data_IF_310770968072
#
_entry.id   IF_310770968072
#
_cell.length_a   1.000
_cell.length_b   1.000
_cell.length_c   1.000
_cell.angle_alpha   90.00
_cell.angle_beta   90.00
_cell.angle_gamma   90.00
#
_symmetry.space_group_name_H-M   'P 1'
#
loop_
_entity.id
_entity.type
_entity.pdbx_description
1 polymer ?
#
# COMPACT_ATOMS: atom_id res chain seq x y z
N UNK A 1 5.86 90.65 -7.48
CA UNK A 1 6.70 89.94 -8.42
C UNK A 1 7.56 89.18 -8.33
N UNK A 2 7.64 88.24 -9.15
CA UNK A 2 8.27 87.32 -9.92
C UNK A 2 8.86 86.09 -8.54
N UNK A 3 8.40 84.78 -7.99
CA UNK A 3 8.53 83.55 -9.44
C UNK A 3 7.97 82.10 -8.69
N UNK A 4 6.87 82.02 -8.86
CA UNK A 4 6.77 80.75 -8.81
C UNK A 4 6.93 79.64 -9.81
N UNK A 5 7.78 78.36 -9.60
CA UNK A 5 8.11 77.45 -10.56
C UNK A 5 9.44 76.79 -10.44
N UNK A 6 9.29 75.31 -9.40
CA UNK A 6 9.68 74.21 -9.31
C UNK A 6 9.94 73.46 -8.45
N UNK A 7 8.70 73.15 -8.24
CA UNK A 7 8.49 71.42 -7.75
C UNK A 7 7.50 70.48 -7.74
N UNK A 8 7.34 70.46 -8.84
CA UNK A 8 6.66 69.83 -9.66
C UNK A 8 7.11 68.25 -10.56
N UNK A 9 8.53 68.46 -10.62
CA UNK A 9 9.09 67.17 -11.47
C UNK A 9 10.03 66.29 -10.34
N UNK A 10 9.75 65.94 -8.84
CA UNK A 10 10.52 64.60 -8.53
C UNK A 10 9.58 63.94 -7.73
N UNK A 11 7.98 64.14 -7.94
CA UNK A 11 7.34 63.14 -7.26
C UNK A 11 6.80 62.26 -8.15
N UNK A 12 7.00 62.52 -9.64
CA UNK A 12 6.26 61.50 -10.98
C UNK A 12 7.47 60.64 -10.94
N UNK A 13 9.16 60.67 -10.54
CA UNK A 13 9.82 59.59 -11.04
C UNK A 13 10.50 58.28 -9.86
N UNK A 14 9.93 58.69 -8.64
CA UNK A 14 9.76 57.72 -7.84
C UNK A 14 8.21 56.72 -7.63
N UNK A 15 7.59 57.02 -8.76
CA UNK A 15 6.22 55.99 -8.42
C UNK A 15 5.99 55.07 -9.65
N UNK A 16 7.06 55.04 -10.56
CA UNK A 16 6.81 54.21 -11.38
C UNK A 16 8.29 53.22 -11.22
N UNK A 17 9.11 53.23 -10.51
CA UNK A 17 9.89 52.25 -10.08
C UNK A 17 9.47 51.12 -8.93
N UNK A 18 8.37 51.38 -8.33
CA UNK A 18 7.43 50.20 -7.70
C UNK A 18 6.98 49.35 -8.09
N UNK A 19 6.57 49.26 -9.70
CA UNK A 19 5.75 48.16 -10.13
C UNK A 19 6.65 47.39 -10.54
N UNK A 20 8.02 47.12 -10.63
CA UNK A 20 8.76 46.04 -11.11
C UNK A 20 9.11 44.93 -9.88
N UNK A 21 8.63 45.08 -8.82
CA UNK A 21 8.33 43.75 -7.67
C UNK A 21 7.21 42.80 -8.28
N UNK A 22 7.78 42.12 -9.70
CA UNK A 22 7.42 40.96 -10.36
C UNK A 22 7.53 39.77 -9.04
N UNK A 23 5.94 39.56 -8.11
CA UNK A 23 6.08 38.25 -7.44
C UNK A 23 6.50 37.15 -8.67
N UNK A 24 7.89 37.05 -8.42
CA UNK A 24 7.88 35.24 -8.77
C UNK A 24 7.18 34.50 -8.09
N UNK A 25 6.45 33.61 -8.27
CA UNK A 25 6.14 32.87 -7.59
C UNK A 25 7.46 32.06 -7.68
N UNK A 26 7.95 31.82 -6.84
CA UNK A 26 9.15 30.57 -6.23
C UNK A 26 8.18 29.93 -6.11
N UNK A 27 8.53 28.93 -7.37
CA UNK A 27 8.07 27.30 -7.63
C UNK A 27 8.42 26.87 -6.45
N UNK A 28 7.47 26.54 -5.66
CA UNK A 28 7.99 25.82 -4.36
C UNK A 28 8.93 24.52 -4.61
N UNK A 29 10.22 24.67 -4.32
CA UNK A 29 11.11 23.25 -5.07
C UNK A 29 10.26 22.34 -4.22
N UNK A 30 9.28 21.87 -5.42
CA UNK A 30 8.54 20.46 -5.15
C UNK A 30 9.63 19.29 -4.15
N UNK A 31 9.09 18.96 -3.51
CA UNK A 31 9.76 18.12 -2.24
C UNK A 31 10.03 16.78 -3.13
N UNK A 32 11.61 16.41 -3.42
CA UNK A 32 11.49 15.11 -4.59
C UNK A 32 10.43 14.33 -4.20
N UNK A 33 9.91 13.74 -5.21
CA UNK A 33 8.48 12.59 -4.94
C UNK A 33 9.37 11.58 -4.06
N UNK A 34 8.50 11.18 -3.22
CA UNK A 34 9.16 9.77 -2.36
C UNK A 34 8.46 9.09 -2.47
N UNK A 35 9.12 7.94 -2.12
CA UNK A 35 8.15 6.35 -2.16
C UNK A 35 7.79 5.92 -0.67
N UNK A 36 6.93 5.13 -0.73
CA UNK A 36 7.21 4.28 0.21
C UNK A 36 6.60 3.09 -0.14
N UNK A 37 6.89 1.83 0.50
CA UNK A 37 6.42 0.83 0.56
C UNK A 37 6.03 -0.17 1.48
N UNK A 38 5.70 -1.43 1.25
CA UNK A 38 5.25 -2.64 2.36
C UNK A 38 6.11 -3.12 2.25
N UNK A 39 6.26 -4.16 3.52
CA UNK A 39 7.55 -4.93 3.66
C UNK A 39 6.69 -6.19 4.09
N UNK A 40 6.24 -7.33 3.31
CA UNK A 40 5.48 -8.05 3.81
C UNK A 40 6.16 -9.36 4.06
N UNK A 41 6.90 -9.78 4.77
CA UNK A 41 7.81 -11.14 5.04
C UNK A 41 7.69 -11.03 6.74
N UNK A 42 7.85 -12.50 7.28
CA UNK A 42 8.13 -12.84 8.36
C UNK A 42 9.22 -12.58 9.00
N UNK A 43 10.35 -11.99 8.39
CA UNK A 43 11.58 -11.84 8.54
C UNK A 43 12.35 -10.62 7.69
N UNK A 44 12.21 -9.56 8.74
CA UNK A 44 13.08 -8.29 8.15
C UNK A 44 14.30 -8.78 8.21
N UNK A 45 14.62 -8.36 7.02
CA UNK A 45 15.91 -8.86 6.03
C UNK A 45 16.01 -8.35 4.99
N UNK A 46 16.50 -6.96 4.93
CA UNK A 46 16.55 -6.10 3.48
C UNK A 46 18.16 -6.64 2.73
N UNK A 47 18.06 -6.98 1.89
CA UNK A 47 19.03 -7.18 0.77
C UNK A 47 19.56 -6.21 0.26
N UNK A 48 20.85 -6.23 -0.30
CA UNK A 48 21.39 -5.37 -0.88
C UNK A 48 21.36 -4.03 -1.78
N UNK A 49 20.11 -4.61 -2.80
CA UNK A 49 19.31 -4.67 -3.78
C UNK A 49 18.04 -3.73 -3.38
N UNK A 50 17.91 -4.47 -1.96
CA UNK A 50 15.83 -3.73 -1.64
C UNK A 50 16.51 -2.35 -0.79
N UNK A 51 17.91 -2.36 -0.27
CA UNK A 51 18.27 -1.25 0.24
C UNK A 51 18.84 -0.25 -0.62
N UNK A 52 19.59 -0.40 -1.94
CA UNK A 52 19.60 -0.02 -3.21
C UNK A 52 18.25 1.13 -3.84
N UNK A 53 17.15 0.37 -4.02
CA UNK A 53 16.09 0.50 -4.13
C UNK A 53 15.59 1.52 -2.94
N UNK A 54 15.57 1.32 -1.88
CA UNK A 54 14.68 2.20 -1.34
C UNK A 54 15.57 3.62 -1.04
N UNK A 55 17.23 3.56 -0.79
CA UNK A 55 17.46 4.70 -1.14
C UNK A 55 17.90 5.53 -2.48
N UNK A 56 17.37 5.12 -3.60
CA UNK A 56 17.48 5.42 -4.55
C UNK A 56 16.28 6.32 -5.06
N UNK A 57 15.20 5.94 -4.72
CA UNK A 57 14.05 5.86 -4.72
C UNK A 57 13.59 7.37 -3.28
N UNK A 58 14.35 7.88 -2.74
CA UNK A 58 14.10 8.59 -1.54
C UNK A 58 13.16 7.93 -0.62
N UNK A 59 13.14 6.94 0.01
CA UNK A 59 12.04 5.91 0.35
C UNK A 59 11.67 7.06 2.04
N UNK A 60 10.72 7.33 2.27
CA UNK A 60 10.30 8.09 2.85
C UNK A 60 9.47 7.24 4.22
N UNK A 61 9.00 6.43 4.29
CA UNK A 61 8.15 4.83 5.21
C UNK A 61 8.55 4.03 4.60
N UNK A 62 8.68 3.39 5.63
CA UNK A 62 8.13 1.05 5.19
C UNK A 62 7.25 0.84 6.10
N UNK A 63 6.53 0.67 5.55
CA UNK A 63 5.19 -0.08 6.23
C UNK A 63 5.71 -1.66 6.22
N UNK A 64 5.90 -1.82 7.44
CA UNK A 64 6.54 -3.29 8.12
C UNK A 64 5.29 -4.44 8.85
N UNK A 65 4.96 -5.44 8.10
CA UNK A 65 4.07 -6.41 8.62
C UNK A 65 4.88 -6.93 9.78
N UNK A 66 4.17 -6.46 11.48
CA UNK A 66 4.90 -6.86 12.58
C UNK A 66 4.25 -8.57 12.92
N UNK A 67 3.42 -8.56 12.75
CA UNK A 67 2.42 -10.13 12.89
C UNK A 67 1.13 -10.00 11.89
N UNK A 68 0.47 -11.44 12.51
CA UNK A 68 -0.54 -11.63 11.98
C UNK A 68 -1.63 -11.96 13.23
N UNK A 69 -2.80 -11.46 13.32
CA UNK A 69 -4.21 -11.49 14.12
C UNK A 69 -4.65 -13.30 14.12
N UNK A 70 -5.30 -13.80 14.33
CA UNK A 70 -6.09 -14.99 13.95
C UNK A 70 -6.64 -15.94 14.89
N UNK A 71 -7.64 -16.00 14.89
CA UNK A 71 -8.73 -16.89 15.32
C UNK A 71 -8.09 -18.12 15.96
N UNK A 72 -8.32 -18.49 16.95
CA UNK A 72 -7.44 -20.34 17.22
C UNK A 72 -8.76 -21.12 17.90
N UNK A 73 -9.41 -21.44 16.78
CA UNK A 73 -10.87 -22.44 17.30
C UNK A 73 -10.14 -23.37 18.80
N UNK A 74 -9.54 -23.83 18.95
CA UNK A 74 -9.19 -25.05 20.00
C UNK A 74 -8.83 -24.02 21.09
N UNK A 75 -8.29 -22.73 21.75
CA UNK A 75 -7.79 -22.07 22.66
C UNK A 75 -9.01 -21.77 22.40
N UNK A 76 -9.87 -21.09 21.74
CA UNK A 76 -10.77 -19.81 21.28
C UNK A 76 -10.41 -18.58 21.95
N UNK A 77 -9.50 -18.02 21.38
CA UNK A 77 -8.52 -16.99 21.43
C UNK A 77 -7.67 -16.46 20.19
N UNK A 78 -8.07 -15.24 20.15
CA UNK A 78 -7.05 -14.80 19.32
C UNK A 78 -5.32 -14.43 19.48
N UNK A 79 -4.70 -15.23 18.16
CA UNK A 79 -3.20 -15.69 18.62
C UNK A 79 -2.63 -14.65 17.65
N UNK A 80 -1.17 -14.21 18.46
CA UNK A 80 -0.33 -13.44 17.17
C UNK A 80 0.20 -14.52 16.35
N UNK A 81 0.44 -14.76 14.97
CA UNK A 81 1.57 -15.48 13.98
C UNK A 81 2.02 -14.64 13.42
N UNK A 82 2.92 -15.54 13.28
CA UNK A 82 4.03 -15.05 12.05
C UNK A 82 4.94 -14.33 12.95
N UNK A 83 5.06 -13.64 13.73
CA UNK A 83 5.54 -12.64 14.04
C UNK A 83 6.52 -12.58 13.86
N UNK A 84 7.29 -11.28 13.56
CA UNK A 84 8.78 -10.72 12.49
C UNK A 84 10.03 -11.27 13.77
N UNK A 85 10.99 -11.38 12.57
CA UNK A 85 12.20 -11.68 12.96
C UNK A 85 13.11 -11.14 12.43
N UNK A 86 13.80 -10.02 13.40
CA UNK A 86 14.27 -8.91 12.93
C UNK A 86 16.21 -9.59 12.57
N UNK A 87 16.65 -9.08 11.18
CA UNK A 87 18.19 -9.57 11.20
C UNK A 87 18.67 -8.76 10.35
N UNK A 88 17.96 -7.19 9.62
CA UNK A 88 18.74 -6.25 9.30
C UNK A 88 17.89 -4.51 10.44
N UNK A 89 18.90 -4.44 10.44
CA UNK A 89 18.56 -2.55 10.99
C UNK A 89 17.76 -1.81 9.33
N UNK A 90 17.08 -0.71 9.79
CA UNK A 90 16.35 0.01 9.20
C UNK A 90 17.17 1.34 8.94
N UNK A 91 17.02 1.52 7.68
CA UNK A 91 18.02 3.76 8.08
C UNK A 91 17.30 4.30 8.96
N UNK A 92 17.50 5.17 9.91
CA UNK A 92 17.16 6.64 10.02
C UNK A 92 16.40 6.69 9.52
N UNK A 93 16.42 7.35 8.47
CA UNK A 93 16.14 8.43 7.06
C UNK A 93 14.74 7.72 6.69
N UNK A 94 14.14 6.33 7.43
CA UNK A 94 13.09 6.24 7.16
C UNK A 94 12.05 5.71 8.11
N UNK A 95 10.87 6.11 8.54
CA UNK A 95 9.98 6.08 9.10
C UNK A 95 9.17 5.00 8.91
N UNK A 96 9.61 4.34 9.86
CA UNK A 96 8.81 2.40 10.40
C UNK A 96 7.39 2.82 10.63
N UNK A 97 6.82 2.28 9.74
CA UNK A 97 5.22 2.19 9.99
C UNK A 97 4.81 0.51 10.45
N UNK A 98 5.03 0.49 11.84
CA UNK A 98 4.70 -1.05 12.16
C UNK A 98 3.34 -1.40 11.95
N UNK A 99 2.88 -2.65 11.03
CA UNK A 99 1.85 -3.44 10.52
C UNK A 99 1.64 -4.21 10.61
N UNK A 100 0.19 -4.46 11.24
CA UNK A 100 -0.61 -5.90 11.76
C UNK A 100 -1.57 -6.10 11.08
N UNK A 101 -2.13 -7.59 10.55
CA UNK A 101 -3.05 -8.04 9.91
C UNK A 101 -4.30 -8.78 10.49
N UNK A 102 -5.03 -7.89 10.91
CA UNK A 102 -5.94 -9.18 11.63
C UNK A 102 -6.93 -9.82 10.87
N UNK A 103 -7.24 -11.38 10.85
CA UNK A 103 -7.97 -11.79 9.73
C UNK A 103 -9.46 -11.70 10.36
N UNK A 104 -10.58 -11.30 9.30
CA UNK A 104 -11.83 -10.93 9.65
C UNK A 104 -12.46 -11.82 10.24
N UNK A 105 -12.18 -13.78 10.72
CA UNK A 105 -12.37 -14.31 11.38
C UNK A 105 -12.04 -14.29 12.78
N UNK A 106 -11.51 -13.28 13.30
CA UNK A 106 -10.85 -12.94 14.55
C UNK A 106 -12.22 -12.09 15.01
N UNK A 107 -12.62 -11.24 14.15
CA UNK A 107 -13.41 -9.96 14.92
C UNK A 107 -14.87 -10.87 14.53
N UNK A 108 -15.29 -11.84 14.08
CA UNK A 108 -16.06 -12.91 13.77
C UNK A 108 -16.47 -13.79 15.17
N UNK A 109 -15.87 -13.83 15.72
CA UNK A 109 -15.51 -14.49 17.14
C UNK A 109 -15.29 -13.95 18.42
N UNK A 110 -15.11 -12.38 18.88
CA UNK A 110 -14.91 -11.66 19.66
C UNK A 110 -16.36 -11.05 20.08
N UNK A 111 -16.19 -10.58 21.29
CA UNK A 111 -17.76 -9.61 21.73
C UNK A 111 -16.68 -8.53 21.84
N UNK A 112 -17.34 -7.40 22.23
CA UNK A 112 -17.06 -5.86 22.32
C UNK A 112 -16.19 -6.14 23.38
N UNK A 113 -16.21 -6.07 24.46
CA UNK A 113 -14.96 -6.27 25.42
C UNK A 113 -13.66 -6.99 25.06
N UNK A 114 -13.97 -8.06 24.71
CA UNK A 114 -12.85 -8.68 23.91
C UNK A 114 -11.94 -7.80 22.68
N UNK A 115 -12.80 -7.60 22.01
CA UNK A 115 -12.56 -6.33 21.33
C UNK A 115 -11.19 -4.99 21.93
N UNK A 116 -11.83 -4.67 22.59
CA UNK A 116 -11.38 -3.67 23.59
C UNK A 116 -10.00 -3.92 24.30
N UNK A 117 -9.80 -5.70 24.61
CA UNK A 117 -8.97 -6.31 25.17
C UNK A 117 -7.50 -6.65 24.47
N UNK A 118 -8.03 -6.83 22.87
CA UNK A 118 -7.04 -7.33 21.84
C UNK A 118 -6.37 -6.00 21.40
N UNK A 119 -7.62 -4.84 21.49
CA UNK A 119 -6.56 -3.42 21.49
C UNK A 119 -5.25 -3.14 21.76
N UNK A 120 -5.60 -3.45 23.31
CA UNK A 120 -4.52 -2.79 24.14
C UNK A 120 -3.25 -4.26 23.71
N UNK A 121 -3.63 -5.29 23.74
CA UNK A 121 -2.71 -6.47 23.66
C UNK A 121 -1.74 -6.47 21.98
N UNK A 122 -2.52 -6.06 21.08
CA UNK A 122 -1.78 -5.58 19.82
C UNK A 122 -0.94 -4.49 19.70
N UNK A 123 -1.34 -3.32 20.48
CA UNK A 123 -0.31 -2.05 21.04
C UNK A 123 0.36 -2.38 22.03
N UNK A 124 0.69 -3.45 23.25
CA UNK A 124 1.73 -3.58 23.79
C UNK A 124 2.48 -4.47 23.18
N UNK A 125 2.09 -5.69 22.20
CA UNK A 125 2.85 -6.67 21.18
C UNK A 125 3.97 -6.13 20.68
N UNK A 126 3.40 -4.54 19.95
CA UNK A 126 4.01 -3.58 18.37
C UNK A 126 4.75 -2.72 19.24
N UNK A 127 4.61 -2.52 20.70
CA UNK A 127 5.91 -1.80 21.86
C UNK A 127 7.10 -2.47 22.46
N UNK A 128 6.71 -3.77 22.52
CA UNK A 128 7.58 -4.79 22.56
C UNK A 128 8.99 -5.18 21.50
N UNK A 129 7.93 -5.26 20.23
CA UNK A 129 8.47 -5.77 19.31
C UNK A 129 10.00 -4.26 18.87
N UNK A 130 9.30 -3.39 19.20
CA UNK A 130 9.84 -2.05 18.28
C UNK A 130 10.89 -1.56 19.70
N UNK A 131 10.63 -2.36 20.64
CA UNK A 131 11.64 -1.66 21.93
C UNK A 131 12.70 -2.90 21.58
N UNK A 132 12.59 -4.15 21.51
CA UNK A 132 13.24 -5.35 21.48
C UNK A 132 14.25 -4.98 20.42
N UNK A 133 13.45 -4.98 19.03
CA UNK A 133 14.55 -4.51 18.03
C UNK A 133 15.18 -3.87 16.88
N UNK A 134 14.38 -2.75 17.08
CA UNK A 134 14.00 -1.32 16.69
C UNK A 134 14.88 -0.23 17.17
N UNK A 135 14.35 -0.08 18.57
CA UNK A 135 15.19 0.81 19.18
C UNK A 135 14.93 2.60 18.97
N UNK A 136 13.52 2.23 18.23
CA UNK A 136 13.23 3.63 17.67
C UNK A 136 11.65 4.47 18.00
N UNK A 137 11.46 5.64 18.08
CA UNK A 137 10.03 6.27 18.00
C UNK A 137 9.44 5.69 16.58
N UNK A 138 8.24 5.33 17.26
CA UNK A 138 7.03 5.34 16.51
C UNK A 138 6.41 6.15 15.83
N UNK A 139 6.01 6.55 15.06
CA UNK A 139 5.03 8.04 14.26
C UNK A 139 3.55 7.57 13.74
N UNK A 140 3.43 6.01 13.42
CA UNK A 140 2.25 5.91 12.77
C UNK A 140 2.10 4.24 13.27
N UNK A 141 1.02 4.08 13.37
CA UNK A 141 0.55 2.14 13.48
C UNK A 141 -0.25 2.27 12.31
N UNK A 142 -0.39 1.00 11.34
CA UNK A 142 -1.36 0.91 10.82
C UNK A 142 -2.09 -0.30 11.27
N UNK A 143 -3.09 -0.73 10.81
CA UNK A 143 -4.15 -2.09 10.89
C UNK A 143 -4.41 -2.44 9.90
N UNK A 144 -4.51 -3.50 9.30
CA UNK A 144 -5.00 -3.91 8.02
C UNK A 144 -5.81 -5.23 8.32
N UNK A 145 -6.92 -4.53 7.59
CA UNK A 145 -8.80 -5.73 8.10
C UNK A 145 -9.27 -5.72 6.84
N UNK A 146 -9.93 -6.96 6.15
CA UNK A 146 -10.81 -7.36 5.50
C UNK A 146 -12.26 -6.83 6.09
N UNK A 147 -12.50 -6.32 6.81
CA UNK A 147 -13.55 -6.17 7.58
C UNK A 147 -15.00 -6.23 6.51
N UNK A 148 -15.62 -7.20 7.15
CA UNK A 148 -17.19 -7.13 6.69
C UNK A 148 -18.61 -6.03 7.21
N UNK A 149 -19.59 -6.88 6.88
CA UNK A 149 -20.69 -5.74 7.57
C UNK A 149 -21.20 -6.45 8.56
N UNK A 150 -20.57 -8.11 9.16
CA UNK A 150 -20.61 -8.88 10.36
C UNK A 150 -19.90 -8.38 11.29
N UNK A 151 -18.39 -7.95 10.76
CA UNK A 151 -17.55 -7.71 11.70
C UNK A 151 -17.25 -6.17 11.75
N UNK A 152 -17.93 -5.44 11.49
CA UNK A 152 -17.79 -4.21 11.35
C UNK A 152 -17.49 -3.43 12.74
N UNK A 153 -19.03 -3.56 13.31
CA UNK A 153 -18.94 -3.03 14.59
C UNK A 153 -18.21 -3.22 15.36
N UNK A 154 -17.64 -4.58 15.17
CA UNK A 154 -16.35 -5.19 16.74
C UNK A 154 -15.26 -4.75 16.74
N UNK A 155 -14.58 -4.65 15.04
CA UNK A 155 -13.27 -4.11 14.39
C UNK A 155 -13.58 -2.37 14.70
N UNK A 156 -14.79 -1.83 14.30
CA UNK A 156 -14.45 -0.22 14.80
C UNK A 156 -14.38 0.24 15.94
N UNK A 157 -15.33 -0.78 16.91
CA UNK A 157 -14.75 -0.06 18.49
C UNK A 157 -13.24 -0.60 18.83
N UNK A 158 -12.82 -1.76 18.47
CA UNK A 158 -11.30 -2.50 18.85
C UNK A 158 -10.42 -1.02 17.88
N UNK A 159 -10.51 -0.03 16.79
CA UNK A 159 -10.34 0.95 16.26
C UNK A 159 -10.13 2.34 17.20
N UNK A 160 -11.22 2.26 17.67
CA UNK A 160 -11.97 3.20 18.69
C UNK A 160 -10.52 3.29 20.14
N UNK A 161 -10.88 2.16 20.40
CA UNK A 161 -9.86 1.81 21.60
C UNK A 161 -8.55 2.07 21.13
N UNK A 162 -8.20 1.47 20.54
CA UNK A 162 -6.29 1.98 19.88
C UNK A 162 -6.50 3.05 19.57
N UNK A 163 -7.07 3.52 18.84
CA UNK A 163 -7.01 5.19 18.31
C UNK A 163 -6.54 5.58 19.95
N UNK A 164 -8.14 6.29 20.55
CA UNK A 164 -7.92 6.98 21.96
C UNK A 164 -6.39 6.29 23.09
N UNK A 165 -6.19 5.53 22.39
CA UNK A 165 -4.37 4.88 23.27
C UNK A 165 -3.90 5.66 22.16
N UNK A 166 -3.42 5.91 21.24
CA UNK A 166 -2.23 6.61 20.52
C UNK A 166 -2.27 7.74 20.67
N UNK A 167 -3.63 8.39 20.30
CA UNK A 167 -3.88 9.69 20.93
C UNK A 167 -2.88 10.54 21.84
N UNK A 168 -2.43 10.02 22.99
CA UNK A 168 -1.81 10.05 24.49
C UNK A 168 -0.46 10.11 23.70
N UNK A 169 -0.05 9.61 22.78
CA UNK A 169 1.23 10.08 22.28
C UNK A 169 1.73 10.39 21.39
N UNK A 170 0.50 11.05 20.68
CA UNK A 170 0.25 11.31 19.33
C UNK A 170 1.29 10.59 18.21
N UNK A 171 0.59 9.53 18.06
CA UNK A 171 0.93 8.70 16.95
C UNK A 171 -0.19 7.99 16.50
N UNK A 172 0.16 8.81 15.04
CA UNK A 172 -1.38 8.20 13.72
C UNK A 172 -1.33 6.66 13.80
N UNK A 173 -2.74 6.31 13.74
CA UNK A 173 -3.30 5.18 13.73
C UNK A 173 -4.04 5.31 12.29
N UNK A 174 -3.18 4.52 11.44
CA UNK A 174 -4.37 4.25 9.95
C UNK A 174 -4.72 3.12 9.72
N UNK A 175 -5.43 2.71 8.91
CA UNK A 175 -6.15 1.45 8.71
C UNK A 175 -5.77 0.89 6.63
N UNK A 176 -6.12 0.18 6.52
CA UNK A 176 -6.35 0.06 4.91
C UNK A 176 -7.56 -0.27 5.04
N UNK A 177 -8.14 0.30 3.50
CA UNK A 177 -9.48 0.22 2.58
C UNK A 177 -9.33 -0.62 1.00
N UNK A 178 -9.87 -1.41 0.80
CA UNK A 178 -10.52 -2.08 -0.03
C UNK A 178 -11.41 -0.92 -1.09
N UNK A 179 -11.06 -1.43 -2.21
CA UNK A 179 -12.45 -0.86 -3.30
C UNK A 179 -13.51 -0.60 -2.89
N UNK A 180 -14.08 -1.69 -2.30
CA UNK A 180 -15.61 -2.04 -2.35
C UNK A 180 -15.79 -1.30 -1.19
N UNK A 181 -14.80 -1.00 0.07
CA UNK A 181 -15.02 -0.40 1.14
C UNK A 181 -14.91 1.44 1.03
N UNK A 182 -14.32 1.61 -0.28
CA UNK A 182 -14.09 2.84 -0.74
C UNK A 182 -15.43 3.45 -1.69
N UNK A 183 -15.77 2.87 -2.00
CA UNK A 183 -16.99 3.03 -2.84
C UNK A 183 -18.25 3.73 -2.62
N UNK A 184 -18.05 2.43 -0.89
CA UNK A 184 -19.73 2.55 -0.67
C UNK A 184 -19.73 3.15 1.21
N UNK A 185 -18.98 3.85 1.75
CA UNK A 185 -18.87 4.53 2.72
C UNK A 185 -19.93 4.44 3.52
N UNK A 186 -21.16 5.00 3.71
CA UNK A 186 -22.34 4.98 3.73
C UNK A 186 -22.80 3.41 4.55
N UNK A 187 -22.62 2.08 3.55
CA UNK A 187 -23.10 1.19 4.00
C UNK A 187 -22.11 0.58 4.43
N UNK A 188 -20.42 0.27 4.52
CA UNK A 188 -19.12 -0.12 4.69
C UNK A 188 -18.92 0.46 6.29
N UNK A 189 -19.16 1.72 6.29
CA UNK A 189 -18.75 2.40 7.20
C UNK A 189 -17.70 2.81 6.82
N UNK A 190 -17.05 3.82 7.56
CA UNK A 190 -15.30 4.89 7.96
C UNK A 190 -14.93 4.46 9.29
N UNK A 191 -13.66 3.84 8.87
CA UNK A 191 -12.76 3.36 10.20
C UNK A 191 -12.65 4.20 10.53
N UNK A 192 -13.09 4.22 12.24
CA UNK A 192 -12.33 5.36 13.29
C UNK A 192 -11.17 5.66 13.21
N UNK A 193 -10.88 6.15 12.26
CA UNK A 193 -8.51 6.19 12.44
C UNK A 193 -8.53 7.62 11.74
N UNK A 194 -6.80 7.85 11.77
CA UNK A 194 -6.62 9.04 11.39
C UNK A 194 -6.74 9.34 9.93
N UNK A 195 -6.43 8.28 9.43
CA UNK A 195 -6.40 8.45 8.03
C UNK A 195 -6.31 6.97 7.45
N UNK A 196 -6.52 6.88 5.80
CA UNK A 196 -6.62 5.27 5.53
C UNK A 196 -5.40 4.98 4.30
N UNK A 197 -5.45 3.92 3.67
CA UNK A 197 -4.85 3.32 2.86
C UNK A 197 -5.75 2.63 1.89
N UNK A 198 -5.66 3.50 0.97
CA UNK A 198 -6.47 2.88 -0.65
C UNK A 198 -5.57 1.86 -0.98
N UNK A 199 -6.30 0.61 -0.81
CA UNK A 199 -5.35 -0.58 -1.61
C UNK A 199 -5.99 -0.71 -2.79
N UNK A 200 -5.55 -0.29 -4.02
CA UNK A 200 -5.71 0.16 -5.59
C UNK A 200 -5.30 -1.29 -6.30
N UNK A 201 -5.84 -2.33 -5.55
CA UNK A 201 -5.14 -4.10 -6.07
C UNK A 201 -6.12 -4.77 -5.37
N UNK A 202 -5.90 -6.08 -5.70
CA UNK A 202 -6.62 -7.33 -5.53
C UNK A 202 -8.11 -7.05 -6.08
N UNK A 203 -8.91 -6.20 -6.94
CA UNK A 203 -10.00 -5.81 -7.40
C UNK A 203 -10.92 -6.92 -8.27
N UNK A 204 -9.98 -7.77 -8.82
CA UNK A 204 -10.63 -8.88 -10.37
C UNK A 204 -10.81 -9.92 -9.55
N UNK A 205 -12.35 -10.49 -9.99
CA UNK A 205 -12.79 -11.91 -9.94
C UNK A 205 -11.58 -13.08 -10.04
N UNK A 206 -10.81 -13.46 -9.09
CA UNK A 206 -10.07 -14.84 -9.44
C UNK A 206 -10.64 -15.91 -9.76
N UNK A 207 -11.87 -16.22 -9.51
CA UNK A 207 -12.70 -17.80 -10.40
C UNK A 207 -13.02 -17.26 -11.54
N UNK A 208 -13.07 -18.49 -12.59
CA UNK A 208 -13.53 -18.09 -13.87
C UNK A 208 -11.96 -18.19 -14.70
N UNK A 209 -12.41 -19.00 -15.51
CA UNK A 209 -11.28 -19.34 -17.18
C UNK A 209 -11.26 -17.66 -17.90
N UNK A 210 -12.21 -16.59 -17.68
CA UNK A 210 -12.13 -15.41 -18.10
C UNK A 210 -11.52 -14.48 -17.48
N UNK A 211 -11.04 -14.91 -16.04
CA UNK A 211 -10.22 -13.77 -15.40
C UNK A 211 -8.64 -13.79 -15.92
N UNK A 212 -8.52 -11.90 -16.70
CA UNK A 212 -7.16 -11.89 -17.10
C UNK A 212 -5.83 -11.57 -16.10
N UNK A 213 -6.49 -10.80 -14.79
CA UNK A 213 -5.64 -10.16 -14.07
C UNK A 213 -6.04 -9.88 -12.45
N UNK A 214 -6.42 -10.37 -11.85
CA UNK A 214 -7.04 -10.13 -10.43
C UNK A 214 -6.30 -9.23 -9.74
N UNK A 215 -4.73 -8.94 -10.01
CA UNK A 215 -4.12 -8.13 -9.26
C UNK A 215 -4.34 -6.45 -9.36
N UNK A 216 -4.56 -5.87 -10.56
CA UNK A 216 -4.72 -4.87 -11.42
C UNK A 216 -5.74 -4.77 -12.37
N UNK A 217 -7.24 -4.78 -12.16
CA UNK A 217 -7.74 -4.84 -13.59
C UNK A 217 -8.42 -3.32 -13.52
N UNK A 218 -8.12 -2.67 -14.81
CA UNK A 218 -8.41 -0.91 -14.90
C UNK A 218 -9.88 -0.76 -15.02
N UNK A 219 -10.35 -1.49 -15.71
CA UNK A 219 -11.67 -1.57 -15.68
C UNK A 219 -12.60 -1.34 -14.47
N UNK A 220 -12.02 -2.72 -13.81
CA UNK A 220 -12.51 -2.51 -12.21
C UNK A 220 -12.58 -1.29 -11.78
N UNK A 221 -11.46 -1.08 -11.18
CA UNK A 221 -10.86 0.04 -10.59
C UNK A 221 -11.68 1.10 -10.85
N UNK A 222 -11.80 1.62 -12.34
CA UNK A 222 -12.52 2.74 -12.93
C UNK A 222 -14.03 2.78 -12.55
N UNK A 223 -14.70 1.60 -12.34
CA UNK A 223 -15.82 1.42 -12.33
C UNK A 223 -16.02 2.21 -10.38
N UNK A 224 -15.09 1.57 -9.67
CA UNK A 224 -14.94 1.94 -8.26
C UNK A 224 -14.84 3.28 -7.91
N UNK A 225 -13.74 3.73 -8.67
CA UNK A 225 -13.69 5.02 -8.56
C UNK A 225 -14.98 5.93 -9.43
N UNK A 226 -15.43 5.68 -10.11
CA UNK A 226 -16.81 5.97 -10.69
C UNK A 226 -17.96 6.22 -9.51
N UNK A 227 -18.26 5.27 -9.02
CA UNK A 227 -18.76 4.79 -8.18
C UNK A 227 -19.10 5.70 -6.71
N UNK A 228 -17.58 5.92 -6.33
CA UNK A 228 -17.28 6.78 -5.08
C UNK A 228 -17.57 8.25 -5.57
N UNK A 229 -18.28 8.75 -4.30
CA UNK A 229 -17.91 9.76 -3.68
C UNK A 229 -17.34 10.33 -3.15
N UNK A 230 -16.69 11.00 -2.34
CA UNK A 230 -15.57 12.09 -1.39
C UNK A 230 -16.20 10.96 -0.59
N UNK A 231 -14.39 9.96 0.15
CA UNK A 231 -14.35 9.62 1.14
C UNK A 231 -13.71 10.45 2.75
N UNK A 232 -14.68 10.28 3.68
CA UNK A 232 -14.42 11.27 4.52
C UNK A 232 -13.28 10.98 5.32
N UNK A 233 -12.27 10.11 4.77
CA UNK A 233 -10.76 10.06 5.36
C UNK A 233 -9.95 10.64 4.40
N UNK A 234 -8.85 11.29 5.14
CA UNK A 234 -7.52 10.96 4.27
C UNK A 234 -6.94 9.79 3.40
N UNK A 235 -6.71 9.68 2.30
CA UNK A 235 -6.39 8.74 1.74
C UNK A 235 -5.08 8.72 1.08
N UNK A 236 -3.72 7.48 1.61
CA UNK A 236 -2.44 7.88 0.92
C UNK A 236 -3.25 5.93 -0.22
N UNK A 237 -2.47 6.08 -1.08
CA UNK A 237 -2.84 5.28 -2.11
C UNK A 237 -1.45 4.20 -1.91
N UNK A 238 -2.09 2.91 -2.20
CA UNK A 238 -1.12 1.73 -2.58
C UNK A 238 -1.32 0.78 -3.78
N UNK A 239 -0.16 0.66 -4.64
CA UNK A 239 -0.43 0.34 -6.21
C UNK A 239 0.48 -1.37 -5.88
N UNK A 240 0.56 -2.24 -6.85
CA UNK A 240 0.96 -3.30 -6.37
C UNK A 240 2.39 -3.11 -7.61
N UNK A 241 3.28 -3.42 -6.72
CA UNK A 241 4.74 -4.05 -7.40
C UNK A 241 5.13 -5.54 -7.65
N UNK A 242 4.20 -6.61 -7.55
CA UNK A 242 4.08 -8.13 -7.50
C UNK A 242 3.68 -8.60 -8.76
N UNK A 243 4.31 -9.91 -8.22
CA UNK A 243 3.38 -10.87 -9.63
C UNK A 243 2.91 -12.36 -8.78
N UNK A 244 2.48 -13.30 -9.35
CA UNK A 244 1.73 -14.25 -8.86
C UNK A 244 1.28 -15.62 -9.37
N UNK A 245 1.68 -16.73 -9.85
CA UNK A 245 0.54 -18.08 -10.18
C UNK A 245 -0.43 -18.51 -9.39
N UNK A 246 -1.85 -18.60 -10.38
CA UNK A 246 -2.82 -18.89 -9.97
C UNK A 246 -2.79 -20.22 -10.54
N UNK A 247 -2.95 -20.84 -9.13
CA UNK A 247 -2.62 -22.56 -9.84
C UNK A 247 -4.27 -23.11 -10.00
N UNK A 248 -4.68 -23.50 -11.21
CA UNK A 248 -5.77 -24.18 -11.55
C UNK A 248 -5.44 -25.56 -11.70
N UNK A 249 -6.50 -26.25 -11.27
CA UNK A 249 -6.71 -27.44 -11.04
C UNK A 249 -8.22 -28.22 -11.25
N UNK A 250 -8.56 -29.02 -12.15
CA UNK A 250 -9.86 -28.62 -13.03
C UNK A 250 -10.73 -28.12 -12.73
N UNK A 251 -10.54 -26.73 -13.14
CA UNK A 251 -11.09 -25.70 -13.74
C UNK A 251 -11.56 -24.72 -12.10
N UNK A 252 -10.57 -25.26 -11.32
CA UNK A 252 -10.90 -24.77 -9.97
C UNK A 252 -9.81 -24.32 -9.08
N UNK A 253 -9.40 -23.07 -8.78
CA UNK A 253 -8.39 -22.37 -7.84
C UNK A 253 -8.32 -23.25 -6.75
N UNK A 254 -6.59 -24.11 -6.63
CA UNK A 254 -6.57 -24.52 -5.67
C UNK A 254 -5.30 -23.82 -5.26
N UNK A 255 -4.67 -22.87 -5.20
CA UNK A 255 -3.14 -21.99 -4.98
C UNK A 255 -2.81 -20.96 -5.48
N UNK A 256 -2.46 -20.01 -4.65
CA UNK A 256 -2.04 -18.79 -4.92
C UNK A 256 -0.14 -19.07 -5.36
N UNK A 257 0.72 -18.70 -5.86
CA UNK A 257 2.11 -19.23 -5.70
C UNK A 257 2.61 -17.85 -6.07
N UNK A 258 3.12 -17.35 -4.64
CA UNK A 258 3.47 -16.23 -4.72
C UNK A 258 4.64 -15.75 -4.80
N UNK A 259 5.67 -16.86 -4.41
CA UNK A 259 7.24 -16.91 -5.17
C UNK A 259 7.44 -17.26 -6.60
N UNK A 260 6.50 -17.57 -7.50
CA UNK A 260 6.73 -17.69 -8.60
C UNK A 260 6.92 -16.72 -9.64
N UNK A 261 7.93 -17.01 -10.32
CA UNK A 261 8.82 -16.26 -11.22
C UNK A 261 8.77 -16.48 -12.97
N UNK A 262 8.32 -15.28 -13.51
CA UNK A 262 8.20 -15.81 -14.93
C UNK A 262 9.29 -16.35 -15.03
N UNK A 263 10.25 -16.50 -15.08
CA UNK A 263 11.57 -16.98 -15.71
C UNK A 263 11.54 -18.92 -15.47
N UNK A 264 11.06 -19.13 -14.22
CA UNK A 264 10.59 -20.46 -14.46
C UNK A 264 9.49 -21.27 -15.06
N UNK A 265 8.34 -20.03 -15.71
CA UNK A 265 7.53 -20.52 -16.87
C UNK A 265 8.12 -20.85 -18.48
N UNK A 266 9.40 -20.57 -18.39
CA UNK A 266 10.06 -20.23 -19.14
C UNK A 266 10.70 -21.75 -19.64
N UNK A 267 10.62 -23.00 -18.76
CA UNK A 267 11.18 -24.04 -19.17
C UNK A 267 10.06 -24.82 -19.80
N UNK A 268 10.59 -25.29 -21.38
CA UNK A 268 9.43 -25.84 -21.90
C UNK A 268 9.90 -27.52 -21.77
N UNK A 269 10.85 -28.18 -20.86
CA UNK A 269 10.44 -29.59 -19.90
C UNK A 269 9.10 -29.38 -19.24
N UNK A 270 9.22 -28.48 -18.74
CA UNK A 270 8.35 -28.53 -17.45
C UNK A 270 7.17 -27.95 -17.44
N UNK A 271 6.89 -26.66 -18.62
CA UNK A 271 5.75 -25.80 -18.93
C UNK A 271 5.54 -25.65 -20.64
N UNK A 272 4.15 -25.44 -20.79
CA UNK A 272 3.46 -25.32 -22.18
C UNK A 272 2.90 -23.97 -22.11
N UNK A 273 3.40 -22.93 -22.54
CA UNK A 273 2.13 -22.20 -22.45
C UNK A 273 0.79 -22.31 -23.96
N UNK A 274 -0.76 -22.07 -23.24
CA UNK A 274 -1.45 -22.45 -23.80
C UNK A 274 -2.35 -21.17 -24.44
N UNK A 275 -1.78 -20.07 -23.66
CA UNK A 275 -2.43 -18.89 -23.40
C UNK A 275 -1.72 -17.84 -23.38
N UNK A 276 -2.11 -16.50 -23.64
CA UNK A 276 -1.60 -15.17 -23.37
C UNK A 276 -0.48 -15.11 -21.87
N UNK A 277 -1.13 -15.44 -21.06
CA UNK A 277 -0.79 -15.83 -19.31
C UNK A 277 -1.02 -17.04 -19.05
N UNK A 278 -1.43 -17.95 -19.75
CA UNK A 278 -1.56 -19.42 -18.79
C UNK A 278 -1.12 -20.64 -19.75
N UNK A 279 -0.65 -21.35 -18.67
CA UNK A 279 0.62 -22.47 -18.94
C UNK A 279 -0.12 -23.46 -18.45
N UNK A 280 0.33 -24.55 -19.20
CA UNK A 280 0.11 -26.19 -18.89
C UNK A 280 1.40 -26.68 -18.52
N UNK A 281 0.97 -27.31 -16.84
CA UNK A 281 2.52 -28.15 -16.54
C UNK A 281 2.55 -29.36 -17.39
N UNK A 282 3.66 -29.62 -17.72
CA UNK A 282 4.05 -30.84 -18.82
C UNK A 282 3.90 -31.99 -18.09
N UNK A 283 5.04 -32.40 -16.49
CA UNK A 283 5.74 -32.93 -15.35
C UNK A 283 5.58 -32.32 -13.90
N UNK A 284 4.69 -33.33 -13.34
CA UNK A 284 4.74 -33.06 -12.54
C UNK A 284 5.89 -32.97 -11.57
N UNK A 285 6.38 -31.66 -10.46
CA UNK A 285 7.38 -31.21 -10.35
C UNK A 285 6.99 -30.08 -8.49
N UNK A 286 8.27 -29.98 -7.84
CA UNK A 286 7.94 -29.24 -6.85
C UNK A 286 8.41 -27.44 -7.77
N UNK A 287 7.53 -26.64 -7.32
CA UNK A 287 7.86 -24.62 -8.04
C UNK A 287 7.09 -24.19 -7.00
N UNK A 288 8.07 -23.22 -6.53
CA UNK A 288 7.78 -22.24 -5.72
C UNK A 288 7.03 -22.40 -4.06
N UNK A 289 7.20 -23.52 -3.44
CA UNK A 289 7.07 -24.71 -2.40
C UNK A 289 5.61 -25.23 -2.24
N UNK A 290 5.36 -25.63 -3.99
CA UNK A 290 3.80 -26.17 -3.86
C UNK A 290 4.51 -27.69 -4.84
N UNK A 291 3.63 -28.55 -4.94
CA UNK A 291 3.77 -29.80 -5.60
C UNK A 291 2.63 -29.57 -6.88
N UNK A 292 3.24 -29.38 -7.87
CA UNK A 292 2.54 -29.13 -9.41
C UNK A 292 2.30 -30.48 -10.21
N UNK A 293 0.88 -30.87 -10.39
CA UNK A 293 0.57 -32.09 -11.31
C UNK A 293 0.74 -31.58 -12.62
N UNK A 294 1.35 -32.76 -13.44
CA UNK A 294 1.41 -32.97 -14.68
C UNK A 294 -0.51 -32.54 -15.10
N UNK A 295 -0.82 -31.80 -16.21
CA UNK A 295 -2.15 -30.86 -16.53
C UNK A 295 -2.62 -29.97 -15.65
N UNK A 296 -2.16 -29.68 -14.16
CA UNK A 296 -2.06 -28.29 -13.95
C UNK A 296 -2.12 -27.14 -14.61
N UNK A 297 -2.95 -26.03 -14.69
CA UNK A 297 -2.68 -24.89 -15.21
C UNK A 297 -1.97 -23.66 -14.33
N UNK A 298 -1.50 -23.02 -15.04
CA UNK A 298 -1.04 -21.66 -14.03
C UNK A 298 -1.58 -20.09 -14.81
N UNK A 299 -1.96 -19.98 -14.49
CA UNK A 299 -2.23 -18.01 -15.02
C UNK A 299 -1.16 -16.82 -14.15
N UNK A 300 -0.18 -16.57 -14.85
CA UNK A 300 0.67 -16.24 -14.56
C UNK A 300 -0.34 -14.39 -14.83
N UNK A 301 -0.44 -13.69 -13.18
CA UNK A 301 -0.42 -12.48 -13.22
C UNK A 301 0.90 -11.97 -12.90
N UNK A 302 0.90 -10.53 -13.25
CA UNK A 302 1.97 -9.54 -12.97
C UNK A 302 1.06 -7.80 -13.58
N UNK A 303 1.67 -6.77 -12.95
CA UNK A 303 1.66 -5.32 -13.52
C UNK A 303 2.49 -4.75 -14.33
N UNK A 304 1.98 -4.09 -15.34
CA UNK A 304 2.98 -3.48 -16.18
C UNK A 304 2.99 -1.98 -15.87
N UNK A 305 4.33 -1.60 -16.45
CA UNK A 305 4.69 -0.27 -15.90
C UNK A 305 3.40 0.95 -16.34
N UNK A 306 3.04 0.56 -17.26
CA UNK A 306 1.99 0.91 -18.21
C UNK A 306 0.45 0.94 -17.71
N UNK A 307 0.35 -0.54 -16.97
CA UNK A 307 -0.92 -0.30 -16.15
C UNK A 307 -0.43 0.67 -15.04
N UNK A 308 0.55 0.27 -14.31
CA UNK A 308 0.99 1.62 -13.25
C UNK A 308 0.44 2.82 -13.68
N UNK A 309 0.83 3.29 -14.70
CA UNK A 309 0.85 4.76 -15.03
C UNK A 309 -1.01 5.10 -15.52
N UNK A 310 -1.11 4.08 -16.07
CA UNK A 310 -2.92 4.72 -16.10
C UNK A 310 -3.41 4.58 -14.84
N UNK A 311 -3.07 3.48 -13.55
CA UNK A 311 -3.49 3.70 -12.81
C UNK A 311 -3.38 4.94 -11.99
N UNK A 312 -2.54 5.43 -12.15
CA UNK A 312 -2.07 6.52 -11.27
C UNK A 312 -2.97 7.99 -12.39
N UNK A 313 -2.90 7.95 -13.30
CA UNK A 313 -3.53 8.75 -14.62
C UNK A 313 -5.24 9.09 -13.79
N UNK A 314 -5.63 7.74 -13.49
CA UNK A 314 -6.97 7.48 -13.13
C UNK A 314 -7.18 7.58 -12.15
N UNK A 315 -5.95 8.15 -10.52
CA UNK A 315 -6.22 8.05 -9.59
C UNK A 315 -5.93 9.83 -9.23
N UNK A 316 -5.03 10.18 -10.30
CA UNK A 316 -4.84 11.82 -10.31
C UNK A 316 -6.50 12.28 -10.78
N UNK A 317 -7.54 11.81 -11.21
CA UNK A 317 -8.45 12.60 -12.13
C UNK A 317 -9.47 12.27 -11.11
N UNK A 318 -9.05 11.74 -10.11
CA UNK A 318 -10.41 11.53 -8.71
C UNK A 318 -9.95 11.86 -7.66
N UNK A 319 -8.72 11.93 -7.17
CA UNK A 319 -8.04 12.59 -6.04
C UNK A 319 -7.26 13.27 -6.34
N UNK A 320 -6.98 14.84 -4.84
CA UNK A 320 -6.17 15.56 -4.81
C UNK A 320 -4.64 15.06 -4.47
N UNK A 321 -4.07 14.42 -5.11
CA UNK A 321 -3.05 13.43 -4.73
C UNK A 321 -1.77 14.05 -4.40
N UNK A 322 -1.46 15.54 -4.15
CA UNK A 322 -0.64 16.65 -3.59
C UNK A 322 -0.27 16.01 -2.09
N UNK A 323 -1.37 15.98 -1.16
CA UNK A 323 -1.40 15.90 0.33
C UNK A 323 -1.18 14.02 -0.05
N UNK A 324 -1.11 13.06 -0.48
CA UNK A 324 -1.26 11.64 -0.71
C UNK A 324 0.02 11.39 -0.44
N UNK A 325 0.07 10.23 0.15
CA UNK A 325 1.38 9.16 -0.27
C UNK A 325 1.37 8.43 -0.89
N UNK A 326 1.95 8.06 -1.96
CA UNK A 326 2.18 6.47 -3.30
C UNK A 326 2.94 5.38 -1.93
N UNK A 327 2.42 4.40 -2.04
CA UNK A 327 2.91 3.48 -1.45
C UNK A 327 3.01 2.15 -2.57
N UNK A 328 3.74 1.32 -2.13
CA UNK A 328 3.99 0.37 -3.07
C UNK A 328 4.10 -0.71 -2.21
N UNK A 329 3.28 -2.07 -2.81
CA UNK A 329 2.69 -3.03 -2.24
C UNK A 329 3.47 -4.12 -2.84
N UNK A 330 4.80 -5.14 -3.11
CA UNK A 330 6.21 -4.51 -2.01
C UNK A 330 7.10 -4.44 -2.26
N UNK A 331 8.24 -3.97 -1.31
CA UNK A 331 9.49 -4.30 -1.97
C UNK A 331 9.98 -5.68 -2.73
N UNK A 332 10.96 -5.80 -3.21
CA UNK A 332 11.57 -7.11 -3.63
C UNK A 332 12.96 -6.40 -4.27
N UNK A 333 13.31 -7.29 -4.66
CA UNK A 333 14.68 -7.02 -4.93
C UNK A 333 14.78 -7.13 -6.66
N UNK A 334 14.10 -7.72 -7.01
CA UNK A 334 13.76 -7.74 -8.41
C UNK A 334 13.07 -6.77 -9.06
N UNK A 335 12.56 -5.26 -7.94
CA UNK A 335 12.05 -4.77 -8.58
C UNK A 335 12.53 -3.55 -9.85
N UNK A 336 13.91 -3.68 -9.61
CA UNK A 336 14.78 -2.86 -10.21
C UNK A 336 14.83 -3.19 -11.75
N UNK A 337 15.39 -4.72 -11.57
CA UNK A 337 14.96 -5.64 -13.10
C UNK A 337 13.51 -5.26 -14.16
N UNK A 338 12.47 -5.56 -13.32
CA UNK A 338 11.09 -5.05 -13.65
C UNK A 338 10.77 -4.34 -13.72
N UNK A 339 11.15 -3.13 -13.21
CA UNK A 339 10.65 -1.54 -13.47
C UNK A 339 11.09 -0.88 -13.53
N UNK A 340 12.73 -1.25 -13.18
CA UNK A 340 13.67 0.18 -13.95
C UNK A 340 13.86 1.43 -12.49
N UNK A 341 14.79 1.37 -12.13
CA UNK A 341 14.35 3.04 -10.40
C UNK A 341 14.10 4.20 -11.59
N UNK A 342 14.65 4.30 -12.95
CA UNK A 342 14.21 5.70 -13.60
C UNK A 342 12.59 5.49 -13.88
N UNK A 343 11.70 4.39 -14.38
CA UNK A 343 10.45 4.00 -14.27
C UNK A 343 9.79 4.14 -12.94
N UNK A 344 9.82 4.20 -11.98
CA UNK A 344 9.32 4.23 -10.59
C UNK A 344 9.74 5.30 -10.36
N UNK A 345 10.65 6.33 -10.40
CA UNK A 345 10.97 8.07 -9.98
C UNK A 345 9.54 8.47 -11.10
N UNK A 346 9.83 8.48 -12.61
CA UNK A 346 8.77 8.70 -13.65
C UNK A 346 7.34 8.62 -13.23
N UNK A 347 6.87 7.07 -12.61
CA UNK A 347 5.49 7.05 -11.74
C UNK A 347 5.57 7.91 -10.84
N UNK A 348 6.23 7.89 -9.70
CA UNK A 348 6.24 8.75 -8.34
C UNK A 348 6.15 10.24 -9.03
N UNK A 349 6.73 10.65 -10.17
CA UNK A 349 7.13 12.20 -10.48
C UNK A 349 5.40 12.49 -10.65
N UNK A 350 4.95 11.62 -12.00
CA UNK A 350 3.53 11.36 -12.05
C UNK A 350 2.30 11.80 -11.18
N UNK A 351 2.54 10.85 -10.07
CA UNK A 351 1.59 10.77 -9.12
C UNK A 351 1.55 12.27 -8.18
N UNK A 352 2.64 12.29 -7.46
CA UNK A 352 2.78 14.47 -7.54
C UNK A 352 2.61 15.19 -8.43
N UNK A 353 2.48 15.41 -9.79
CA UNK A 353 2.32 16.67 -10.72
C UNK A 353 0.94 16.66 -11.28
#
# INVERSE_FOLDING_TARGET
MMTSHHRFSVIGAFCLLMLLCGCSKEKSQGSAAQASFYYWRSTFALSVDEKKILDSLHTRKLFIKFFDVDWNPYSRMAQPLAVIQCQSALSESIDMVPTVFITNRTFEHLRSAEGDQLAEKVKNKIFSIVRANFKRTVKEIQIDCDWTDRTKKIYFRFLEVMKNSLDKDNIILSATIRLHQYCAPNDRGVPPVHQGVLMFYNMGEMEGTGAVNSILDLNIGRQYLRQAGMYPLHLDIALPLYSWGVLIRRDKIVNLLHEMQFESLKDSLLYKRTGKNLYSVRKSHYDSGVYLYANDQIRYESVSMEQLKIAVDDLRDKFYLQSSVLIFFQIDPLLEKQYGIAGLRSLLSSFYN
#
